data_IF_989799908970
#
_entry.id   IF_989799908970
#
_cell.length_a   1.000
_cell.length_b   1.000
_cell.length_c   1.000
_cell.angle_alpha   90.00
_cell.angle_beta   90.00
_cell.angle_gamma   90.00
#
_symmetry.space_group_name_H-M   'P 1'
#
loop_
_entity.id
_entity.type
_entity.pdbx_description
1 polymer ?
#
# COMPACT_ATOMS: atom_id res chain seq x y z
N UNK A 1 50.95 15.58 15.88
CA UNK A 1 50.59 14.66 14.83
C UNK A 1 49.00 13.81 15.54
N UNK A 2 48.29 14.37 15.01
CA UNK A 2 47.20 13.43 13.63
C UNK A 2 46.54 12.55 14.55
N UNK A 3 45.07 12.72 14.36
CA UNK A 3 44.38 13.21 14.30
C UNK A 3 42.93 12.37 15.02
N UNK A 4 42.04 13.24 15.91
CA UNK A 4 40.86 12.55 16.15
C UNK A 4 39.79 12.21 15.70
N UNK A 5 39.08 11.59 15.68
CA UNK A 5 37.57 11.05 14.91
C UNK A 5 37.47 10.25 14.18
N UNK A 6 36.79 8.53 14.51
CA UNK A 6 36.09 7.93 13.77
C UNK A 6 35.01 8.26 13.83
N UNK A 7 34.69 8.97 13.62
CA UNK A 7 32.78 10.19 13.45
C UNK A 7 32.49 8.26 12.49
N UNK A 8 32.12 7.29 13.09
CA UNK A 8 30.65 6.83 12.43
C UNK A 8 29.59 7.49 12.10
N UNK A 9 29.52 8.63 11.36
CA UNK A 9 28.33 9.12 11.50
C UNK A 9 27.28 8.23 10.77
N UNK A 10 26.40 7.52 11.95
CA UNK A 10 24.84 7.21 11.74
C UNK A 10 23.95 8.27 11.14
N UNK A 11 24.37 8.30 9.67
CA UNK A 11 23.57 8.92 8.70
C UNK A 11 23.07 8.16 7.46
N UNK A 12 22.18 7.78 7.83
CA UNK A 12 20.77 7.25 6.85
C UNK A 12 20.32 6.48 7.36
N UNK A 13 19.35 6.22 8.39
CA UNK A 13 18.20 5.12 8.35
C UNK A 13 17.62 5.11 7.24
N UNK A 14 17.88 4.06 6.30
CA UNK A 14 17.24 3.50 5.26
C UNK A 14 15.82 2.83 5.72
N UNK A 15 15.40 2.79 6.94
CA UNK A 15 14.22 2.51 7.19
C UNK A 15 13.11 3.63 6.59
N UNK A 16 13.78 5.22 6.50
CA UNK A 16 12.53 5.91 6.36
C UNK A 16 12.85 5.86 4.32
N UNK A 17 13.30 5.07 4.00
CA UNK A 17 12.86 4.88 2.43
C UNK A 17 12.98 3.55 2.12
N UNK A 18 12.03 2.97 2.88
CA UNK A 18 11.09 1.28 2.58
C UNK A 18 11.22 1.69 1.02
N UNK A 19 12.08 0.49 0.09
CA UNK A 19 12.19 0.22 -1.20
C UNK A 19 10.74 -1.28 -1.09
N UNK A 20 9.99 -0.52 -1.81
CA UNK A 20 8.57 -1.10 -1.26
C UNK A 20 8.90 -2.18 -2.25
N UNK A 21 9.14 -3.55 -1.65
CA UNK A 21 9.42 -4.72 -2.86
C UNK A 21 7.86 -4.90 -3.68
N UNK A 22 8.72 -5.35 -4.97
CA UNK A 22 7.45 -5.94 -5.82
C UNK A 22 6.60 -7.38 -5.32
N UNK A 23 5.16 -7.46 -5.28
CA UNK A 23 4.65 -8.27 -4.85
C UNK A 23 3.91 -7.85 -3.26
N UNK A 24 4.37 -7.05 -2.58
CA UNK A 24 4.02 -6.28 -1.72
C UNK A 24 2.76 -5.10 -1.59
N UNK A 25 2.59 -4.75 -2.92
CA UNK A 25 1.46 -3.85 -3.45
C UNK A 25 0.42 -4.16 -4.30
N UNK A 26 -0.71 -3.54 -3.63
CA UNK A 26 -1.99 -3.92 -4.82
C UNK A 26 -2.46 -2.21 -4.73
N UNK A 27 -2.93 -2.26 -6.14
CA UNK A 27 -3.90 -1.03 -6.20
C UNK A 27 -5.43 -1.46 -6.59
N UNK A 28 -6.26 -0.58 -5.40
CA UNK A 28 -7.75 -0.79 -5.65
C UNK A 28 -8.27 0.18 -6.08
N UNK A 29 -9.28 -0.21 -7.00
CA UNK A 29 -10.10 0.74 -7.56
C UNK A 29 -11.39 1.07 -7.53
N UNK A 30 -12.43 1.75 -8.12
CA UNK A 30 -13.93 1.65 -7.73
C UNK A 30 -13.98 1.83 -6.63
N UNK A 31 -13.60 2.17 -5.94
CA UNK A 31 -13.86 3.05 -4.26
C UNK A 31 -14.68 4.53 -4.64
N UNK A 32 -15.69 4.57 -3.74
CA UNK A 32 -16.36 5.87 -3.41
C UNK A 32 -15.66 6.82 -2.66
N UNK A 33 -15.93 7.82 -2.80
CA UNK A 33 -14.74 8.53 -1.86
C UNK A 33 -15.40 8.94 -0.54
N UNK A 34 -16.27 8.40 0.10
CA UNK A 34 -16.93 7.90 1.49
C UNK A 34 -16.17 6.92 2.10
N UNK A 35 -15.44 5.71 1.21
CA UNK A 35 -14.56 4.88 2.02
C UNK A 35 -13.12 5.40 2.43
N UNK A 36 -13.25 4.84 3.60
CA UNK A 36 -12.40 4.95 4.82
C UNK A 36 -10.89 4.35 4.77
N UNK A 37 -9.72 4.38 5.41
CA UNK A 37 -8.75 3.81 5.57
C UNK A 37 -8.81 2.69 6.20
N UNK A 38 -9.69 3.23 7.45
CA UNK A 38 -9.53 2.20 8.53
C UNK A 38 -10.82 0.43 7.65
N UNK A 39 -11.50 1.29 6.79
CA UNK A 39 -12.59 -0.14 6.30
C UNK A 39 -11.69 -0.79 5.07
N UNK A 40 -10.61 -0.02 4.59
CA UNK A 40 -9.71 -1.02 3.90
C UNK A 40 -9.02 -2.15 4.45
N UNK A 41 -8.50 -1.16 5.74
CA UNK A 41 -7.87 -2.00 6.57
C UNK A 41 -7.92 -3.24 7.22
N UNK A 42 -9.52 -3.30 7.44
CA UNK A 42 -10.00 -4.40 8.02
C UNK A 42 -10.14 -5.63 6.66
N UNK A 43 -10.44 -5.22 5.65
CA UNK A 43 -10.65 -5.93 4.52
C UNK A 43 -9.47 -6.03 4.10
N UNK A 44 -8.07 -5.90 4.23
CA UNK A 44 -7.06 -6.41 3.72
C UNK A 44 -6.06 -6.98 4.33
N UNK A 45 -6.43 -6.88 5.61
CA UNK A 45 -6.04 -7.61 6.85
C UNK A 45 -6.43 -8.92 7.01
N UNK A 46 -7.45 -9.25 6.48
CA UNK A 46 -7.95 -11.08 5.87
C UNK A 46 -6.35 -11.85 5.23
N UNK A 47 -5.87 -10.63 4.22
CA UNK A 47 -4.93 -11.31 3.87
C UNK A 47 -3.63 -11.56 4.47
N UNK A 48 -3.13 -10.65 4.91
CA UNK A 48 -1.94 -10.36 5.51
C UNK A 48 -2.03 -8.97 6.28
N UNK A 49 -0.78 -8.26 7.26
CA UNK A 49 -0.46 -7.93 7.59
C UNK A 49 -0.19 -6.92 6.46
N UNK A 50 -1.07 -5.22 6.84
CA UNK A 50 -0.83 -3.89 6.13
C UNK A 50 -0.19 -3.36 6.87
N UNK A 51 0.69 -2.48 5.68
CA UNK A 51 2.25 -1.96 6.31
C UNK A 51 0.85 -0.07 6.26
N UNK A 52 0.56 -0.01 5.11
CA UNK A 52 0.25 1.66 4.55
C UNK A 52 -0.78 1.29 3.51
N UNK A 53 -2.15 2.42 3.63
CA UNK A 53 -2.81 2.78 2.94
C UNK A 53 -2.92 4.24 2.17
N UNK A 54 -2.77 4.30 1.23
CA UNK A 54 -2.61 5.84 0.98
C UNK A 54 -3.82 5.81 0.04
N UNK A 55 -4.52 6.62 -0.04
CA UNK A 55 -6.37 7.25 -0.41
C UNK A 55 -5.41 7.79 -1.65
N UNK A 56 -5.96 8.13 -2.68
CA UNK A 56 -5.41 8.88 -4.00
C UNK A 56 -6.61 9.90 -3.48
N UNK A 57 -6.25 11.45 -4.02
CA UNK A 57 -7.53 12.32 -3.90
C UNK A 57 -7.96 12.30 -5.52
N UNK A 58 -9.08 11.65 -5.71
CA UNK A 58 -9.71 12.30 -6.98
C UNK A 58 -9.54 13.58 -7.62
N UNK A 59 -9.44 13.80 -8.76
CA UNK A 59 -9.62 15.72 -9.11
C UNK A 59 -11.06 15.70 -9.80
N UNK A 60 -11.87 14.73 -10.18
CA UNK A 60 -13.09 15.07 -10.80
C UNK A 60 -13.74 12.73 -10.58
N UNK A 61 -14.80 13.36 -10.17
CA UNK A 61 -15.78 12.12 -9.49
C UNK A 61 -15.64 11.60 -8.09
N UNK A 62 -16.76 10.95 -8.30
CA UNK A 62 -17.00 10.37 -7.08
C UNK A 62 -16.05 8.98 -6.59
N UNK A 63 -15.39 8.66 -7.43
CA UNK A 63 -14.54 7.20 -6.90
C UNK A 63 -12.91 8.14 -7.01
N UNK A 64 -12.34 7.39 -6.01
CA UNK A 64 -10.87 7.21 -5.72
C UNK A 64 -10.35 5.92 -5.38
N UNK A 65 -9.31 6.00 -6.74
CA UNK A 65 -8.27 5.26 -6.40
C UNK A 65 -7.28 4.88 -4.80
N UNK A 66 -7.06 3.26 -4.25
CA UNK A 66 -6.38 3.44 -2.91
C UNK A 66 -5.14 2.68 -3.38
N UNK A 67 -3.77 2.65 -2.82
CA UNK A 67 -2.62 1.56 -2.73
C UNK A 67 -2.44 1.16 -1.57
N UNK A 68 -2.72 0.11 -1.30
CA UNK A 68 -2.26 -1.02 -0.26
C UNK A 68 -0.90 -1.79 -0.17
N UNK A 69 -0.22 -1.64 0.68
CA UNK A 69 0.92 -1.87 0.77
C UNK A 69 1.11 -2.90 1.88
N UNK A 70 1.89 -3.87 1.81
CA UNK A 70 1.55 -5.01 3.14
C UNK A 70 2.88 -5.52 3.50
N UNK A 71 3.27 -6.23 4.79
CA UNK A 71 4.49 -6.44 5.13
C UNK A 71 4.98 -7.76 4.24
N UNK A 72 4.19 -8.84 3.65
CA UNK A 72 4.50 -9.59 2.99
C UNK A 72 3.97 -9.97 1.75
N UNK A 73 4.92 -10.83 0.64
CA UNK A 73 4.44 -10.60 -0.60
C UNK A 73 3.12 -11.27 -0.57
N UNK A 74 2.00 -10.70 -0.10
CA UNK A 74 0.87 -11.30 -0.04
C UNK A 74 -0.11 -10.73 -1.00
N UNK A 75 0.64 -9.57 -1.99
CA UNK A 75 -0.37 -9.02 -2.69
C UNK A 75 -1.12 -9.88 -3.85
N UNK A 76 -0.58 -11.10 -4.33
CA UNK A 76 -1.11 -11.67 -5.35
C UNK A 76 -2.36 -12.59 -4.94
N UNK A 77 -2.76 -13.16 -3.30
CA UNK A 77 -3.91 -13.35 -3.23
C UNK A 77 -4.59 -12.65 -2.54
N UNK A 78 -4.43 -11.40 -2.37
CA UNK A 78 -5.36 -9.98 -2.25
C UNK A 78 -6.08 -9.90 -3.29
N UNK A 79 -5.45 -9.87 -5.10
CA UNK A 79 -6.14 -10.01 -6.11
C UNK A 79 -7.18 -11.37 -6.37
N UNK A 80 -6.46 -12.44 -6.37
CA UNK A 80 -6.78 -13.47 -6.34
C UNK A 80 -8.16 -13.79 -5.52
N UNK A 81 -8.42 -12.92 -4.34
CA UNK A 81 -9.27 -12.92 -3.62
C UNK A 81 -10.46 -11.82 -3.21
N UNK A 82 -10.04 -10.45 -3.55
CA UNK A 82 -10.61 -9.43 -3.58
C UNK A 82 -10.96 -8.39 -4.68
N UNK A 83 -9.84 -9.13 -6.23
CA UNK A 83 -10.81 -8.60 -7.55
C UNK A 83 -11.97 -8.70 -7.51
N UNK A 84 -12.87 -8.25 -7.70
CA UNK A 84 -14.60 -8.17 -8.47
C UNK A 84 -14.86 -8.25 -7.14
N UNK A 85 -14.67 -8.31 -5.88
CA UNK A 85 -14.88 -8.48 -4.35
C UNK A 85 -16.26 -7.04 -4.61
N UNK A 86 -17.34 -7.28 -4.15
CA UNK A 86 -18.74 -6.79 -3.10
C UNK A 86 -18.40 -6.26 -2.12
N UNK A 87 -18.00 -4.85 -1.81
CA UNK A 87 -17.51 -4.39 -1.02
C UNK A 87 -18.50 -3.12 -0.40
N UNK A 88 -19.11 -3.52 0.54
CA UNK A 88 -20.89 -2.34 0.87
C UNK A 88 -21.39 -2.48 -0.29
N UNK A 89 -21.85 -1.55 -1.20
CA UNK A 89 -23.10 -2.00 -2.45
C UNK A 89 -22.02 -1.48 -3.82
N UNK A 90 -20.88 -1.82 -4.05
CA UNK A 90 -20.09 -1.80 -4.70
C UNK A 90 -19.21 -2.58 -5.05
N UNK A 91 -18.91 -2.68 -6.23
CA UNK A 91 -17.84 -4.01 -6.91
C UNK A 91 -16.36 -3.25 -6.73
N UNK A 92 -15.44 -3.58 -6.06
CA UNK A 92 -13.89 -3.01 -6.24
C UNK A 92 -13.36 -4.05 -6.77
N UNK A 93 -12.12 -3.24 -7.61
CA UNK A 93 -11.21 -3.73 -8.69
C UNK A 93 -9.71 -3.58 -8.01
N UNK A 94 -9.16 -5.39 -7.81
CA UNK A 94 -7.79 -5.24 -7.08
C UNK A 94 -6.82 -5.45 -8.12
N UNK A 95 -5.51 -5.35 -8.17
CA UNK A 95 -4.88 -5.28 -8.90
C UNK A 95 -3.57 -5.26 -8.44
N UNK A 96 -2.14 -5.94 -9.46
CA UNK A 96 -1.17 -5.88 -8.53
C UNK A 96 -0.41 -4.69 -8.82
N UNK A 97 0.06 -3.63 -8.38
CA UNK A 97 0.92 -2.49 -8.94
C UNK A 97 2.08 -2.73 -9.51
N UNK A 98 2.23 -2.51 -10.33
CA UNK A 98 3.19 -2.55 -11.71
C UNK A 98 4.34 -1.65 -11.31
N UNK A 99 3.88 -0.24 -10.30
CA UNK A 99 4.82 1.08 -10.28
C UNK A 99 5.68 0.66 -9.73
N UNK A 100 7.38 0.04 -9.59
CA UNK A 100 8.27 0.09 -8.97
C UNK A 100 9.14 0.40 -10.56
N UNK A 101 9.27 1.51 -11.05
CA UNK A 101 9.90 1.41 -12.23
C UNK A 101 10.59 3.24 -12.36
#
# INVERSE_FOLDING_TARGET
MLWRNNELVISLSDDAKKKRKRGCCVVVRNLKKDVKVQDLYSLFEEVGAVDVIELQKSRRGDRIPALVFFYEPVARIAVEKFHKFKFGNDVIDVELSHKFN
#
